data_IF_034190367355
#
_entry.id   IF_034190367355
#
_cell.length_a   1.000
_cell.length_b   1.000
_cell.length_c   1.000
_cell.angle_alpha   90.00
_cell.angle_beta   90.00
_cell.angle_gamma   90.00
#
_symmetry.space_group_name_H-M   'P 1'
#
loop_
_entity.id
_entity.type
_entity.pdbx_description
1 polymer ?
#
# COMPACT_ATOMS: atom_id res chain seq x y z
N UNK A 1 13.43 3.94 -8.37
CA UNK A 1 14.21 4.80 -8.15
C UNK A 1 14.01 5.17 -6.74
N UNK A 2 14.89 5.22 -6.12
CA UNK A 2 14.62 5.81 -4.94
C UNK A 2 14.43 7.21 -4.48
N UNK A 3 13.75 7.66 -3.10
CA UNK A 3 13.06 8.77 -2.56
C UNK A 3 14.24 10.16 -3.18
N UNK A 4 14.98 9.93 -2.68
CA UNK A 4 16.66 10.67 -2.98
C UNK A 4 16.72 11.17 -4.34
N UNK A 5 16.61 10.37 -4.75
CA UNK A 5 17.07 9.90 -6.56
C UNK A 5 15.66 11.21 -7.68
N UNK A 6 14.10 10.77 -6.87
CA UNK A 6 13.18 11.35 -7.34
C UNK A 6 12.83 12.71 -6.87
N UNK A 7 13.60 13.22 -5.41
CA UNK A 7 13.52 14.77 -5.13
C UNK A 7 15.00 15.43 -5.84
N UNK A 8 15.85 14.92 -6.37
CA UNK A 8 16.79 15.56 -7.02
C UNK A 8 16.15 15.42 -8.75
N UNK A 9 15.51 14.82 -9.33
CA UNK A 9 14.96 14.27 -10.72
C UNK A 9 13.97 15.75 -10.39
N UNK A 10 12.57 16.04 -9.15
CA UNK A 10 11.84 16.97 -9.26
C UNK A 10 12.85 18.51 -9.70
N UNK A 11 14.02 18.60 -8.94
CA UNK A 11 14.56 19.68 -8.67
C UNK A 11 15.23 20.28 -10.10
N UNK A 12 16.22 19.01 -10.78
CA UNK A 12 16.78 19.29 -11.81
C UNK A 12 16.19 19.52 -13.10
N UNK A 13 15.03 18.07 -12.96
CA UNK A 13 14.78 18.24 -14.56
C UNK A 13 13.36 18.19 -14.36
N UNK A 14 12.36 17.60 -13.68
CA UNK A 14 10.89 17.66 -13.57
C UNK A 14 10.53 19.03 -14.04
N UNK A 15 10.73 20.19 -12.83
CA UNK A 15 10.06 21.15 -11.98
C UNK A 15 10.78 21.82 -13.49
N UNK A 16 12.07 22.10 -13.93
CA UNK A 16 12.46 22.94 -15.31
C UNK A 16 11.68 22.75 -16.21
N UNK A 17 10.83 21.18 -16.61
CA UNK A 17 10.11 21.05 -17.67
C UNK A 17 8.64 21.18 -17.62
N UNK A 18 7.94 21.89 -16.59
CA UNK A 18 6.88 21.78 -15.97
C UNK A 18 6.14 20.56 -16.11
N UNK A 19 7.09 19.70 -15.31
CA UNK A 19 5.82 18.26 -15.10
C UNK A 19 4.94 18.43 -13.80
N UNK A 20 3.76 18.25 -14.13
CA UNK A 20 2.34 18.23 -13.47
C UNK A 20 2.98 17.46 -12.38
N UNK A 21 3.16 15.97 -12.34
CA UNK A 21 2.42 14.70 -11.29
C UNK A 21 3.77 14.16 -11.86
N UNK A 22 4.59 13.06 -10.51
CA UNK A 22 5.24 12.13 -10.85
C UNK A 22 4.91 10.94 -9.71
N UNK A 23 4.47 9.57 -10.71
CA UNK A 23 4.19 8.46 -9.79
C UNK A 23 5.21 7.99 -9.36
N UNK A 24 4.81 7.79 -8.06
CA UNK A 24 6.04 6.51 -7.07
C UNK A 24 5.36 5.64 -6.81
N UNK A 25 6.41 4.33 -7.30
CA UNK A 25 5.84 3.17 -6.54
C UNK A 25 5.80 3.22 -5.11
N UNK A 26 5.04 1.67 -4.28
CA UNK A 26 4.86 1.70 -3.20
C UNK A 26 5.48 2.41 -2.13
N UNK A 27 4.97 3.43 -1.35
CA UNK A 27 5.91 3.78 -0.39
C UNK A 27 5.68 3.08 0.94
N UNK A 28 5.05 1.86 1.10
CA UNK A 28 4.87 0.96 2.41
C UNK A 28 5.76 -0.01 2.49
N UNK A 29 6.30 -0.50 4.01
CA UNK A 29 6.75 -1.36 3.97
C UNK A 29 6.28 -2.88 3.49
N UNK A 30 7.05 -3.36 2.45
CA UNK A 30 6.90 -4.64 2.13
C UNK A 30 7.85 -5.77 2.67
N UNK A 31 7.78 -6.89 2.11
CA UNK A 31 8.58 -7.89 1.79
C UNK A 31 10.17 -7.84 1.48
N UNK A 32 11.36 -8.60 2.07
CA UNK A 32 12.55 -8.01 1.60
C UNK A 32 12.71 -8.44 -0.25
N UNK A 33 13.68 -7.97 -0.42
CA UNK A 33 13.97 -8.34 -1.82
C UNK A 33 14.25 -7.18 -2.98
N UNK A 34 14.89 -7.41 -3.93
CA UNK A 34 15.53 -6.29 -4.88
C UNK A 34 14.97 -6.15 -6.60
N UNK A 35 13.90 -7.19 -6.55
CA UNK A 35 12.96 -7.06 -7.70
C UNK A 35 11.79 -6.02 -7.56
N UNK A 36 11.22 -6.18 -8.42
CA UNK A 36 10.43 -4.76 -8.47
C UNK A 36 9.31 -4.72 -7.80
N UNK A 37 8.35 -6.03 -8.25
CA UNK A 37 7.57 -6.91 -7.22
C UNK A 37 6.91 -6.90 -5.93
N UNK A 38 8.51 -6.96 -5.49
CA UNK A 38 8.41 -7.20 -3.58
C UNK A 38 8.01 -5.88 -3.18
N UNK A 39 7.55 -4.90 -3.63
CA UNK A 39 7.09 -3.72 -3.29
C UNK A 39 5.55 -3.98 -3.10
N UNK A 40 4.99 -4.72 -3.94
CA UNK A 40 3.31 -4.86 -4.40
C UNK A 40 2.99 -5.94 -3.16
N UNK A 41 4.02 -6.64 -2.25
CA UNK A 41 3.69 -7.71 -1.04
C UNK A 41 3.92 -6.85 -0.04
N UNK A 42 2.55 -5.97 0.61
CA UNK A 42 2.80 -5.31 2.19
C UNK A 42 2.49 -6.22 3.12
N UNK A 43 3.48 -5.56 3.99
CA UNK A 43 3.49 -6.27 5.66
C UNK A 43 3.10 -5.31 6.99
N UNK A 44 3.20 -4.21 6.39
CA UNK A 44 2.36 -3.04 6.93
C UNK A 44 2.40 -1.89 6.30
N UNK A 45 1.92 -0.91 6.59
CA UNK A 45 1.31 0.60 6.25
C UNK A 45 2.50 1.37 6.61
N UNK A 46 3.86 1.39 7.13
CA UNK A 46 4.59 1.98 7.68
C UNK A 46 5.61 2.50 6.47
N UNK A 47 5.66 3.96 6.35
CA UNK A 47 6.86 4.47 5.34
C UNK A 47 8.13 4.46 5.07
N UNK A 48 8.45 3.42 5.40
CA UNK A 48 9.71 2.99 5.56
C UNK A 48 9.61 1.75 4.61
N UNK A 49 10.24 2.22 3.59
CA UNK A 49 10.21 0.70 2.16
C UNK A 49 12.01 1.08 2.00
N UNK A 50 11.88 -0.31 0.85
CA UNK A 50 13.50 -0.50 0.35
C UNK A 50 13.83 0.94 -0.49
N UNK A 51 13.10 2.20 -1.18
CA UNK A 51 13.36 3.07 -1.90
C UNK A 51 13.40 4.34 -0.60
N UNK A 52 13.60 3.78 0.40
CA UNK A 52 14.21 5.04 1.59
C UNK A 52 13.16 5.21 3.05
N UNK A 53 13.19 5.87 3.69
CA UNK A 53 12.79 6.26 4.85
C UNK A 53 11.80 6.87 4.38
N UNK A 54 11.02 6.91 5.70
CA UNK A 54 9.93 8.21 6.23
C UNK A 54 9.96 9.13 5.53
N UNK A 55 11.05 9.84 6.96
CA UNK A 55 11.61 10.76 6.42
C UNK A 55 12.29 11.23 4.79
N UNK A 56 12.61 10.15 4.01
CA UNK A 56 12.91 10.56 2.96
C UNK A 56 11.87 10.56 1.82
N UNK A 57 11.32 10.08 2.53
CA UNK A 57 10.02 9.81 1.18
C UNK A 57 8.85 11.08 1.77
N UNK A 58 9.13 11.85 3.07
CA UNK A 58 8.69 13.15 3.30
C UNK A 58 9.31 14.69 2.36
N UNK A 59 10.62 14.07 2.40
CA UNK A 59 11.85 15.03 1.89
C UNK A 59 11.22 15.37 0.09
N UNK A 60 11.49 13.77 0.02
CA UNK A 60 10.94 14.02 -1.39
C UNK A 60 9.81 14.89 -2.30
N UNK A 61 8.65 14.61 -1.07
CA UNK A 61 7.02 15.12 -1.51
C UNK A 61 7.27 16.80 -1.29
N UNK A 62 8.23 17.43 -0.18
CA UNK A 62 8.24 18.80 -0.27
C UNK A 62 9.01 18.95 -1.32
N UNK A 63 10.17 18.33 -1.57
CA UNK A 63 11.29 18.62 -2.71
C UNK A 63 10.39 19.03 -4.05
N UNK A 64 10.05 18.04 -4.63
CA UNK A 64 8.98 18.09 -5.83
C UNK A 64 8.07 18.85 -5.74
N UNK A 65 6.98 19.01 -4.63
CA UNK A 65 5.76 20.26 -4.43
C UNK A 65 6.30 22.10 -4.43
N UNK A 66 7.72 22.13 -3.97
CA UNK A 66 8.53 23.32 -4.30
C UNK A 66 8.58 23.82 -5.28
N UNK A 67 8.67 22.71 -6.47
CA UNK A 67 8.82 23.25 -8.10
C UNK A 67 7.59 23.04 -8.58
N UNK A 68 6.29 22.90 -8.33
CA UNK A 68 5.47 22.91 -8.67
C UNK A 68 5.48 21.44 -9.73
N UNK A 69 5.73 20.38 -8.88
CA UNK A 69 5.55 19.07 -9.13
C UNK A 69 4.71 18.48 -7.70
N UNK A 70 3.66 17.76 -8.30
CA UNK A 70 2.58 16.89 -7.05
C UNK A 70 3.33 15.06 -7.32
N UNK A 71 2.91 14.70 -6.22
CA UNK A 71 3.24 13.25 -6.02
C UNK A 71 2.29 12.59 -6.11
N UNK A 72 1.90 11.59 -6.93
CA UNK A 72 0.48 10.18 -6.52
C UNK A 72 2.18 8.68 -6.65
N UNK A 73 1.15 8.71 -5.82
CA UNK A 73 1.40 6.87 -4.70
C UNK A 73 0.86 6.04 -5.50
N UNK A 74 1.26 5.09 -5.89
CA UNK A 74 0.78 3.80 -6.58
C UNK A 74 0.86 3.10 -4.70
N UNK A 75 -0.73 2.52 -4.60
CA UNK A 75 -1.49 2.42 -3.48
C UNK A 75 -1.53 0.72 -3.57
N UNK A 76 -1.59 -0.47 -2.52
CA UNK A 76 -1.10 -1.46 -2.70
C UNK A 76 -2.54 -1.79 -1.54
N UNK A 77 -3.79 -2.02 -1.92
CA UNK A 77 -4.66 -2.28 -0.57
C UNK A 77 -5.59 -3.79 -0.89
N UNK A 78 -5.12 -4.57 -2.00
CA UNK A 78 -6.17 -5.49 -2.33
C UNK A 78 -5.22 -6.66 -1.65
N UNK A 79 -3.96 -7.23 -1.82
CA UNK A 79 -3.15 -8.20 -0.61
C UNK A 79 -2.36 -7.99 0.30
N UNK A 80 -1.60 -8.83 1.18
CA UNK A 80 -0.18 -8.33 1.84
C UNK A 80 0.81 -10.23 0.61
N UNK A 81 1.14 -10.67 1.60
CA UNK A 81 2.36 -11.60 1.03
C UNK A 81 1.62 -13.19 0.69
N UNK A 82 2.40 -13.91 -0.26
CA UNK A 82 2.53 -14.77 -1.03
C UNK A 82 3.46 -15.74 -1.22
N UNK A 83 3.20 -16.56 -2.51
CA UNK A 83 4.56 -17.61 -2.20
C UNK A 83 5.97 -17.03 -2.16
N UNK A 84 6.06 -16.00 -2.48
CA UNK A 84 7.98 -15.20 -2.43
C UNK A 84 8.33 -15.31 -1.55
N UNK A 85 7.35 -15.42 -0.16
CA UNK A 85 7.85 -15.58 1.40
C UNK A 85 7.92 -16.87 1.86
N UNK A 86 9.23 -17.34 2.75
CA UNK A 86 9.42 -18.35 3.48
C UNK A 86 8.54 -18.82 4.51
N UNK A 87 8.26 -20.36 4.90
CA UNK A 87 7.54 -19.97 5.76
C UNK A 87 7.58 -19.42 7.15
N UNK A 88 6.98 -19.48 8.20
CA UNK A 88 6.83 -19.28 9.38
C UNK A 88 7.20 -17.91 9.72
N UNK A 89 7.92 -17.04 10.41
CA UNK A 89 8.33 -15.61 10.89
C UNK A 89 9.27 -14.97 10.07
N UNK A 90 9.51 -13.80 9.35
CA UNK A 90 10.08 -13.35 8.69
C UNK A 90 10.04 -11.68 9.15
N UNK A 91 10.83 -10.98 8.88
CA UNK A 91 10.38 -9.48 8.83
C UNK A 91 10.84 -8.99 7.24
N UNK A 92 9.87 -7.58 7.47
CA UNK A 92 9.72 -6.58 6.42
C UNK A 92 11.20 -5.70 6.44
N UNK A 93 11.24 -5.15 5.04
CA UNK A 93 12.35 -4.11 5.11
C UNK A 93 12.42 -3.48 6.09
N UNK A 94 11.29 -2.86 6.52
CA UNK A 94 11.71 -2.17 8.34
C UNK A 94 11.97 -2.49 9.12
N UNK A 95 12.07 -3.99 8.93
CA UNK A 95 12.29 -5.18 10.36
C UNK A 95 11.12 -5.15 10.91
N UNK A 96 10.03 -5.45 10.33
CA UNK A 96 8.64 -5.47 11.01
C UNK A 96 8.48 -7.29 10.86
N UNK A 97 8.04 -7.68 11.96
CA UNK A 97 7.57 -9.20 12.27
C UNK A 97 6.36 -9.65 11.42
N UNK A 98 6.34 -10.73 10.40
CA UNK A 98 4.95 -10.98 10.01
C UNK A 98 4.79 -12.77 9.54
N UNK A 99 3.77 -13.07 9.81
CA UNK A 99 3.97 -14.61 9.19
C UNK A 99 2.92 -14.97 8.14
N UNK A 100 3.23 -15.16 6.35
CA UNK A 100 2.31 -15.09 5.63
C UNK A 100 2.00 -16.75 5.79
N UNK A 101 2.43 -17.31 6.23
CA UNK A 101 1.82 -19.24 6.88
C UNK A 101 0.85 -18.95 7.39
N UNK A 102 1.07 -18.30 8.50
CA UNK A 102 -0.71 -18.02 9.16
C UNK A 102 -1.58 -16.61 9.05
N UNK A 103 -1.23 -15.87 8.08
CA UNK A 103 -1.73 -14.75 7.73
C UNK A 103 -2.03 -13.74 8.88
N UNK A 104 -0.78 -14.02 9.98
CA UNK A 104 -0.52 -12.67 10.83
C UNK A 104 0.51 -11.69 10.55
N UNK A 105 0.10 -10.22 10.38
CA UNK A 105 0.23 -9.17 10.12
C UNK A 105 0.26 -8.14 10.81
N UNK A 106 0.72 -8.01 12.22
CA UNK A 106 0.82 -7.18 13.09
C UNK A 106 1.49 -5.45 13.02
N UNK A 107 2.05 -5.68 12.07
CA UNK A 107 2.78 -4.58 11.76
C UNK A 107 1.03 -3.36 10.98
N UNK A 108 0.51 -3.98 10.54
CA UNK A 108 -0.96 -3.14 10.50
C UNK A 108 -1.53 -2.79 11.72
N UNK A 109 -1.20 -2.88 13.40
CA UNK A 109 -1.73 -2.55 14.31
C UNK A 109 -2.05 -0.81 13.89
N UNK A 110 -3.14 -0.64 14.54
CA UNK A 110 -3.70 1.12 15.20
C UNK A 110 -4.25 1.12 16.15
N UNK A 111 -4.04 2.38 16.75
CA UNK A 111 -4.69 2.42 17.64
C UNK A 111 -5.83 1.95 18.21
N UNK A 112 -6.89 1.74 17.30
CA UNK A 112 -8.23 1.05 17.21
C UNK A 112 -8.23 -0.04 17.26
N UNK A 113 -6.96 -0.90 16.39
CA UNK A 113 -6.92 -2.21 16.02
C UNK A 113 -5.32 -2.80 16.43
N UNK A 114 -5.23 -3.25 17.90
CA UNK A 114 -3.88 -2.54 18.47
C UNK A 114 -3.05 -4.17 17.62
N UNK A 115 -4.02 -5.34 17.37
CA UNK A 115 -3.60 -6.58 17.23
C UNK A 115 -3.05 -6.46 15.90
N UNK A 116 -3.61 -5.61 14.94
CA UNK A 116 -3.19 -5.75 13.57
C UNK A 116 -3.90 -6.62 12.25
N UNK A 117 -3.95 -6.97 11.65
CA UNK A 117 -4.40 -8.11 10.73
C UNK A 117 -3.82 -9.26 10.86
N UNK A 118 -4.85 -10.23 10.98
CA UNK A 118 -4.74 -11.33 11.32
C UNK A 118 -5.53 -12.41 10.12
N UNK A 119 -5.82 -13.58 10.07
CA UNK A 119 -6.05 -14.45 8.99
C UNK A 119 -7.58 -14.30 9.31
N UNK A 120 -8.22 -13.81 9.96
CA UNK A 120 -9.76 -13.89 10.15
C UNK A 120 -9.74 -12.39 9.24
N UNK A 121 -9.19 -11.67 8.94
CA UNK A 121 -9.09 -10.34 8.20
C UNK A 121 -9.16 -10.42 6.95
N UNK A 122 -8.91 -11.85 5.58
CA UNK A 122 -8.93 -11.89 4.78
C UNK A 122 -10.05 -12.87 4.22
N UNK A 123 -10.33 -12.64 2.98
CA UNK A 123 -11.22 -13.74 2.26
C UNK A 123 -10.76 -15.01 2.67
N UNK A 124 -11.94 -15.89 2.79
CA UNK A 124 -12.20 -17.28 3.26
C UNK A 124 -11.31 -18.19 1.49
N UNK A 125 -11.51 -17.55 0.26
CA UNK A 125 -11.17 -18.51 -0.43
C UNK A 125 -9.75 -18.08 -0.31
N UNK A 126 -8.91 -19.37 -0.03
CA UNK A 126 -7.24 -19.49 -0.45
C UNK A 126 -7.00 -19.85 -1.55
N UNK A 127 -7.65 -20.11 -2.57
CA UNK A 127 -7.31 -20.47 -3.49
C UNK A 127 -6.97 -19.83 -4.50
N UNK A 128 -5.82 -19.49 -5.91
CA UNK A 128 -5.75 -18.56 -6.59
C UNK A 128 -6.64 -18.29 -8.20
N UNK A 129 -6.82 -17.12 -8.15
CA UNK A 129 -8.13 -16.78 -9.11
C UNK A 129 -7.68 -17.19 -10.40
N UNK A 130 -8.60 -18.86 -10.97
CA UNK A 130 -8.75 -19.11 -12.18
C UNK A 130 -9.47 -19.09 -13.16
N UNK A 131 -10.65 -18.40 -13.10
CA UNK A 131 -11.69 -17.75 -14.07
C UNK A 131 -11.80 -16.36 -13.88
N UNK A 132 -11.16 -15.45 -14.61
CA UNK A 132 -11.04 -13.81 -15.09
C UNK A 132 -12.73 -13.98 -15.05
N UNK A 133 -13.30 -14.51 -15.60
CA UNK A 133 -15.00 -14.05 -16.10
C UNK A 133 -16.01 -14.35 -14.38
N UNK A 134 -15.10 -14.73 -13.74
CA UNK A 134 -15.96 -14.77 -12.63
C UNK A 134 -16.00 -13.46 -12.00
N UNK A 135 -16.68 -12.83 -11.29
CA UNK A 135 -16.58 -11.29 -10.75
C UNK A 135 -16.19 -11.95 -9.19
N UNK A 136 -16.93 -13.06 -8.58
CA UNK A 136 -16.83 -13.50 -7.10
C UNK A 136 -15.68 -14.00 -6.59
N UNK A 137 -15.17 -14.79 -7.87
CA UNK A 137 -13.33 -15.37 -7.80
C UNK A 137 -12.36 -13.98 -7.84
N UNK A 138 -12.92 -13.18 -8.83
CA UNK A 138 -11.84 -12.43 -9.36
C UNK A 138 -11.33 -11.79 -7.84
N UNK A 139 -12.65 -11.43 -7.39
CA UNK A 139 -12.71 -10.20 -5.92
C UNK A 139 -12.47 -10.58 -4.53
N UNK A 140 -12.89 -12.10 -4.68
CA UNK A 140 -12.65 -12.68 -2.83
C UNK A 140 -11.64 -14.15 -2.85
N UNK A 141 -11.02 -14.43 -3.80
CA UNK A 141 -10.02 -15.07 -4.27
C UNK A 141 -8.41 -14.77 -4.07
N UNK A 142 -7.12 -15.54 -4.38
CA UNK A 142 -6.19 -15.15 -4.21
C UNK A 142 -5.65 -14.77 -5.43
N UNK A 143 -5.14 -13.22 -5.90
CA UNK A 143 -3.79 -13.29 -6.69
C UNK A 143 -2.69 -13.40 -6.65
N UNK A 144 -2.14 -14.39 -7.27
CA UNK A 144 -0.55 -14.96 -7.05
C UNK A 144 -0.55 -15.28 -6.11
N UNK A 145 -1.19 -16.38 -5.45
CA UNK A 145 -0.78 -16.68 -4.14
C UNK A 145 -1.36 -15.95 -2.50
N UNK A 146 -0.94 -14.12 -2.88
CA UNK A 146 -1.10 -13.31 -1.86
C UNK A 146 -2.64 -13.19 -1.59
N UNK A 147 -2.32 -13.09 0.05
CA UNK A 147 -3.71 -13.31 1.04
C UNK A 147 -4.16 -11.79 0.88
N UNK A 148 -5.70 -12.38 0.60
CA UNK A 148 -6.71 -11.33 -0.60
C UNK A 148 -7.70 -10.58 1.11
N UNK A 149 -7.33 -9.49 1.23
CA UNK A 149 -8.01 -8.74 2.32
C UNK A 149 -9.43 -8.55 2.29
N UNK A 150 -10.33 -8.98 3.47
CA UNK A 150 -11.81 -8.51 3.18
C UNK A 150 -11.89 -7.22 3.58
N UNK A 151 -11.92 -6.44 2.24
CA UNK A 151 -12.12 -5.13 2.02
C UNK A 151 -13.83 -4.96 2.50
N UNK A 152 -14.46 -5.71 2.50
CA UNK A 152 -15.74 -5.53 3.14
C UNK A 152 -16.13 -5.15 4.53
N UNK A 153 -15.11 -5.77 5.63
CA UNK A 153 -15.02 -5.50 6.71
C UNK A 153 -14.55 -4.23 7.19
N UNK A 154 -15.59 -3.38 7.61
CA UNK A 154 -14.78 -1.84 8.93
C UNK A 154 -13.72 -1.79 9.29
N UNK A 155 -13.03 -3.22 9.62
CA UNK A 155 -11.55 -2.90 10.25
C UNK A 155 -10.74 -2.57 9.25
N UNK A 156 -10.76 -3.18 7.97
CA UNK A 156 -9.82 -3.76 7.06
C UNK A 156 -9.71 -2.08 6.30
N UNK A 157 -11.42 -1.50 6.14
CA UNK A 157 -11.67 -0.18 5.24
C UNK A 157 -11.20 1.05 6.33
N UNK A 158 -11.28 0.64 7.48
CA UNK A 158 -10.40 1.97 8.61
C UNK A 158 -9.27 1.75 8.69
N UNK A 159 -8.45 0.98 8.57
CA UNK A 159 -6.80 0.40 8.38
C UNK A 159 -6.59 1.03 7.22
N UNK A 160 -7.27 0.87 6.04
CA UNK A 160 -6.85 1.26 4.55
C UNK A 160 -7.47 2.82 4.54
N UNK A 161 -7.86 3.69 5.03
CA UNK A 161 -8.11 4.98 5.27
C UNK A 161 -7.37 5.67 6.01
N UNK A 162 -7.08 5.45 7.11
CA UNK A 162 -6.05 5.72 7.50
C UNK A 162 -4.42 6.04 7.34
N UNK A 163 -4.31 4.73 6.34
CA UNK A 163 -2.99 4.35 5.46
C UNK A 163 -3.28 5.85 4.72
N UNK A 164 -4.38 5.88 3.69
CA UNK A 164 -4.49 7.16 2.54
C UNK A 164 -4.56 8.65 3.24
N UNK A 165 -4.97 8.66 4.55
CA UNK A 165 -4.62 9.42 5.01
C UNK A 165 -3.34 10.17 5.27
N UNK A 166 -3.24 8.86 5.75
CA UNK A 166 -0.95 9.25 6.62
C UNK A 166 -0.19 9.71 4.61
N UNK A 167 -0.79 9.30 4.08
CA UNK A 167 -0.42 9.83 2.64
C UNK A 167 -0.77 11.18 2.12
N UNK A 168 -1.85 11.48 2.59
CA UNK A 168 -1.91 12.99 1.82
C UNK A 168 -1.75 13.49 2.61
N UNK A 169 -1.77 13.61 4.08
CA UNK A 169 -0.92 14.39 5.16
C UNK A 169 0.39 14.85 5.18
N UNK A 170 0.91 13.30 4.27
CA UNK A 170 2.63 13.96 4.36
C UNK A 170 2.82 14.79 2.93
N UNK A 171 1.56 14.90 2.17
CA UNK A 171 1.24 16.01 1.02
C UNK A 171 1.13 14.81 -0.46
N UNK A 172 1.11 13.96 -0.31
CA UNK A 172 0.57 13.05 -1.69
C UNK A 172 -0.82 13.55 -2.07
N UNK A 173 -1.00 14.01 -3.44
CA UNK A 173 -2.19 14.43 -4.43
C UNK A 173 -2.54 13.90 -4.77
N UNK A 174 -2.45 12.25 -5.01
CA UNK A 174 -3.55 11.41 -6.19
C UNK A 174 -2.85 10.21 -5.44
N UNK A 175 -3.57 9.16 -6.24
CA UNK A 175 -3.47 8.00 -5.56
C UNK A 175 -3.78 6.88 -7.42
N UNK A 176 -2.41 6.10 -7.21
CA UNK A 176 -2.62 5.37 -8.18
C UNK A 176 -3.53 3.50 -7.54
N UNK A 177 -4.42 3.47 -7.57
CA UNK A 177 -5.39 2.10 -7.09
C UNK A 177 -4.67 1.01 -7.45
N UNK A 178 -3.72 0.43 -6.97
CA UNK A 178 -3.04 -1.57 -7.73
C UNK A 178 -4.18 -2.56 -7.64
N UNK A 179 -4.02 -3.31 -8.25
CA UNK A 179 -5.29 -4.41 -8.85
C UNK A 179 -6.52 -3.94 -7.86
N UNK A 180 -7.17 -2.26 -8.73
CA UNK A 180 -8.19 -2.08 -8.16
C UNK A 180 -9.55 -3.30 -8.62
N UNK A 181 -9.54 -3.61 -9.70
CA UNK A 181 -10.60 -4.80 -10.09
C UNK A 181 -10.56 -5.95 -9.13
N UNK A 182 -10.05 -6.05 -8.72
CA UNK A 182 -9.68 -7.25 -7.07
C UNK A 182 -10.40 -6.98 -6.23
N UNK A 183 -10.96 -5.89 -5.90
CA UNK A 183 -11.62 -4.83 -5.03
C UNK A 183 -12.77 -4.58 -5.28
N UNK A 184 -13.69 -4.98 -3.96
CA UNK A 184 -15.44 -4.54 -4.32
C UNK A 184 -15.22 -3.18 -4.70
N UNK A 185 -16.23 -2.61 -5.80
CA UNK A 185 -16.84 -1.15 -5.59
C UNK A 185 -17.46 -0.31 -4.09
N UNK A 186 -18.16 -1.32 -3.77
CA UNK A 186 -18.64 -0.73 -2.48
C UNK A 186 -17.52 -0.55 -1.35
N UNK A 187 -16.81 -1.51 -1.26
CA UNK A 187 -15.34 -1.14 0.03
C UNK A 187 -15.01 -0.05 -0.67
N UNK A 188 -13.97 0.39 -1.96
CA UNK A 188 -13.82 1.28 -2.64
C UNK A 188 -14.21 2.75 -2.37
N UNK A 189 -15.40 2.41 -2.41
CA UNK A 189 -16.31 3.72 -2.25
C UNK A 189 -16.37 4.04 -0.64
N UNK A 190 -16.83 3.35 0.44
CA UNK A 190 -16.50 3.47 1.74
C UNK A 190 -15.20 3.87 2.16
N UNK A 191 -14.14 3.37 1.69
CA UNK A 191 -12.69 3.65 2.39
C UNK A 191 -12.39 5.20 1.27
N UNK A 192 -13.03 5.49 0.19
CA UNK A 192 -13.12 6.94 -0.23
C UNK A 192 -13.64 8.00 0.82
N UNK A 193 -14.88 7.82 1.08
CA UNK A 193 -16.28 8.59 2.08
C UNK A 193 -15.07 8.29 3.62
N UNK A 194 -14.18 7.67 3.95
CA UNK A 194 -13.98 7.63 5.16
C UNK A 194 -12.86 8.20 4.91
N UNK A 195 -11.83 8.57 3.96
CA UNK A 195 -10.60 9.51 3.81
C UNK A 195 -11.06 10.49 3.98
N UNK A 196 -12.31 11.04 2.96
CA UNK A 196 -12.58 12.37 2.89
C UNK A 196 -13.27 12.68 4.42
N UNK A 197 -13.66 11.67 5.57
CA UNK A 197 -14.10 12.26 6.52
C UNK A 197 -12.83 12.93 7.45
N UNK A 198 -11.44 11.73 7.40
CA UNK A 198 -10.59 12.17 8.24
C UNK A 198 -10.04 13.35 7.57
N UNK A 199 -9.61 13.38 6.11
CA UNK A 199 -8.94 14.69 5.77
C UNK A 199 -9.40 15.90 5.54
N UNK A 200 -10.67 16.02 6.14
CA UNK A 200 -11.47 17.36 6.09
C UNK A 200 -11.09 18.42 7.49
N UNK A 201 -10.53 19.58 6.98
CA UNK A 201 -9.71 20.46 8.26
C UNK A 201 -10.84 20.86 9.09
#
# INVERSE_FOLDING_TARGET
>A
QTWNTVAKECTSTYGPEDVAYVEVSPPQESIQGTQWWTSYQPVSYKLDSKLGTEAEFKNMIKQCNAVGVDIIADVVLNQTTGADVADGKQTGVAGTEYNGSTGDYPGFATEQYPEGITASDFHSCSKNISNYANQQEVQECRLSSMWDFDSESEKVQDIQSDYLAALWNAGVRGFRMDAVKHIHTDSMKAIKENLLLISRP
#
